data_IF_094258810390
#
_entry.id   IF_094258810390
#
_cell.length_a   1.000
_cell.length_b   1.000
_cell.length_c   1.000
_cell.angle_alpha   90.00
_cell.angle_beta   90.00
_cell.angle_gamma   90.00
#
_symmetry.space_group_name_H-M   'P 1'
#
loop_
_entity.id
_entity.type
_entity.pdbx_description
1 polymer ?
#
# COMPACT_ATOMS: atom_id res chain seq x y z
N UNK A 1 -2.62 9.98 5.56
CA UNK A 1 -0.90 10.31 4.55
C UNK A 1 -1.75 10.30 3.28
N UNK A 2 -1.02 10.91 2.40
CA UNK A 2 -1.91 11.57 1.25
C UNK A 2 -0.88 10.12 0.37
N UNK A 3 -2.16 9.15 0.18
CA UNK A 3 -1.73 7.99 -0.33
C UNK A 3 -1.76 8.70 -2.40
N UNK A 4 -0.66 8.28 -2.76
CA UNK A 4 -0.55 8.39 -4.48
C UNK A 4 -1.90 7.53 -5.07
N UNK A 5 -2.52 7.68 -6.07
CA UNK A 5 -3.25 6.80 -6.43
C UNK A 5 -2.10 5.86 -7.59
N UNK A 6 -2.67 4.47 -7.68
CA UNK A 6 -1.43 3.68 -8.28
C UNK A 6 -2.51 3.39 -9.34
N UNK A 7 -1.62 3.41 -10.45
CA UNK A 7 -2.29 2.77 -11.81
C UNK A 7 -3.20 1.43 -11.86
N UNK A 8 -3.34 1.24 -10.87
CA UNK A 8 -3.94 -0.27 -10.45
C UNK A 8 -5.39 -0.18 -9.94
N UNK A 9 -6.28 -0.13 -10.46
CA UNK A 9 -7.90 -0.26 -9.56
C UNK A 9 -7.94 -0.90 -8.64
N UNK A 10 -7.45 -2.27 -8.79
CA UNK A 10 -7.12 -3.19 -7.76
C UNK A 10 -6.36 -3.06 -5.86
N UNK A 11 -5.28 -2.54 -6.08
CA UNK A 11 -4.75 -1.80 -5.58
C UNK A 11 -5.08 -0.29 -4.85
N UNK A 12 -5.79 0.49 -5.39
CA UNK A 12 -6.59 1.59 -5.28
C UNK A 12 -7.44 1.32 -4.21
N UNK A 13 -7.88 0.02 -4.05
CA UNK A 13 -9.13 -0.94 -3.25
C UNK A 13 -8.48 -1.08 -1.77
N UNK A 14 -7.45 -2.12 -1.97
CA UNK A 14 -6.66 -2.86 -1.30
C UNK A 14 -6.16 -2.21 -0.15
N UNK A 15 -5.16 -0.98 -0.88
CA UNK A 15 -4.19 -0.34 0.18
C UNK A 15 -5.02 0.16 0.80
N UNK A 16 -6.16 1.34 1.07
CA UNK A 16 -6.60 1.55 2.27
C UNK A 16 -7.30 0.66 3.12
N UNK A 17 -7.57 -0.39 2.86
CA UNK A 17 -8.26 -1.82 3.74
C UNK A 17 -7.31 -2.33 4.47
N UNK A 18 -6.25 -2.31 3.74
CA UNK A 18 -4.84 -3.33 4.24
C UNK A 18 -4.11 -2.17 5.53
N UNK A 19 -4.26 -0.80 5.31
CA UNK A 19 -3.78 0.56 5.89
C UNK A 19 -4.83 0.40 7.43
N UNK A 20 -6.23 0.31 7.11
CA UNK A 20 -6.84 0.56 8.36
C UNK A 20 -6.82 -1.02 9.20
N UNK A 21 -6.70 -1.92 8.71
CA UNK A 21 -6.33 -3.40 9.13
C UNK A 21 -5.19 -3.27 10.33
N UNK A 22 -4.39 -2.75 9.62
CA UNK A 22 -2.81 -2.41 9.65
C UNK A 22 -2.71 -1.46 11.20
N UNK A 23 -3.09 -0.40 11.43
CA UNK A 23 -3.52 0.77 12.24
C UNK A 23 -4.67 -0.06 13.51
N UNK A 24 -6.02 -0.83 13.21
CA UNK A 24 -6.39 -1.16 14.24
C UNK A 24 -5.56 -2.35 14.77
N UNK A 25 -4.42 -2.77 14.62
CA UNK A 25 -4.07 -4.06 15.25
C UNK A 25 -2.37 -3.18 15.66
N UNK A 26 -2.08 -2.22 15.20
CA UNK A 26 -0.56 -2.00 15.89
C UNK A 26 -1.10 -0.56 16.26
N UNK A 27 -2.21 0.08 16.50
CA UNK A 27 -2.57 1.29 17.15
C UNK A 27 -1.43 2.66 17.42
N UNK A 28 -0.89 2.47 18.30
CA UNK A 28 -0.15 3.69 18.53
C UNK A 28 1.34 3.66 18.31
N UNK A 29 1.74 2.08 18.59
CA UNK A 29 3.04 1.20 18.00
C UNK A 29 3.58 1.70 16.85
N UNK A 30 2.65 1.76 16.01
CA UNK A 30 2.23 1.82 14.35
C UNK A 30 3.19 3.43 13.97
N UNK A 31 4.86 3.13 13.46
CA UNK A 31 5.01 4.55 13.30
C UNK A 31 5.00 4.64 11.93
N UNK A 32 4.90 3.82 11.18
CA UNK A 32 4.67 4.09 9.57
C UNK A 32 4.22 3.01 8.90
N UNK A 33 3.67 3.03 7.40
CA UNK A 33 3.46 1.86 6.43
C UNK A 33 4.39 2.97 5.25
N UNK A 34 4.93 1.97 4.48
CA UNK A 34 5.39 2.32 3.42
C UNK A 34 5.20 1.45 2.15
N UNK A 35 4.88 2.07 0.86
CA UNK A 35 4.91 1.01 -0.11
C UNK A 35 5.95 1.46 -0.71
N UNK A 36 6.42 0.16 -0.68
CA UNK A 36 8.25 0.20 -1.94
C UNK A 36 7.70 -0.66 -3.27
N UNK A 37 9.03 -1.28 -3.40
CA UNK A 37 9.07 -1.99 -5.16
C UNK A 37 8.52 -1.61 -6.23
N UNK A 38 8.07 -2.14 -7.02
CA UNK A 38 8.21 -1.70 -8.15
C UNK A 38 6.60 -1.07 -8.24
N UNK A 39 5.38 -1.11 -7.40
CA UNK A 39 3.89 -0.69 -7.63
C UNK A 39 4.13 0.87 -6.81
N UNK A 40 5.53 1.31 -6.04
CA UNK A 40 5.84 2.40 -5.72
C UNK A 40 6.55 3.59 -6.55
N UNK A 41 6.89 2.75 -7.25
CA UNK A 41 7.96 3.52 -8.68
C UNK A 41 7.08 3.70 -9.81
N UNK A 42 6.34 2.75 -10.01
CA UNK A 42 4.90 2.38 -10.92
C UNK A 42 5.80 2.19 -12.16
N UNK A 43 6.21 0.77 -12.14
CA UNK A 43 7.16 0.16 -13.15
C UNK A 43 7.09 -1.40 -13.11
N UNK A 44 5.32 -1.58 -12.64
CA UNK A 44 5.64 -2.93 -12.25
C UNK A 44 4.69 -3.43 -13.60
N UNK A 45 5.10 -4.89 -13.38
CA UNK A 45 4.54 -5.93 -14.60
C UNK A 45 3.70 -6.88 -13.62
N UNK A 46 3.07 -7.75 -14.76
CA UNK A 46 1.85 -9.10 -14.24
C UNK A 46 2.79 -10.06 -13.09
N UNK A 47 4.45 -10.27 -13.26
CA UNK A 47 4.82 -11.11 -11.87
C UNK A 47 5.08 -9.98 -11.18
N UNK A 48 4.80 -9.14 -10.82
CA UNK A 48 5.37 -8.18 -9.76
C UNK A 48 4.34 -8.53 -8.19
N UNK A 49 5.51 -8.72 -7.20
CA UNK A 49 4.77 -8.86 -6.18
C UNK A 49 4.31 -7.36 -5.78
N UNK A 50 3.84 -7.01 -4.47
CA UNK A 50 3.44 -6.00 -3.72
C UNK A 50 4.49 -5.83 -2.19
N UNK A 51 4.99 -4.68 -2.32
CA UNK A 51 5.78 -4.84 -1.20
C UNK A 51 5.32 -3.84 -0.48
#
# INVERSE_FOLDING_TARGET
>A
MKTKKINNKKLNYLLPELEKRIKDSFGDKLKKIILYGSYARGDYDSESDVD
#
